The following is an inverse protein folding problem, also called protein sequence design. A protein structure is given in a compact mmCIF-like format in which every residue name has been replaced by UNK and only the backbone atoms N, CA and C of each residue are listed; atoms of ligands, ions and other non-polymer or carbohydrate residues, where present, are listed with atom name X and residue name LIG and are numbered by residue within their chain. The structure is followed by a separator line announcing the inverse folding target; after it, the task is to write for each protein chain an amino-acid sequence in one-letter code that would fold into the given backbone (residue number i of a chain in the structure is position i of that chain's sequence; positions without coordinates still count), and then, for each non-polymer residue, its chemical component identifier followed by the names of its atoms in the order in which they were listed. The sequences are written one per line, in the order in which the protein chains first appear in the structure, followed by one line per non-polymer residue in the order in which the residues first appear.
data_IF_016445656775
#
_entry.id   IF_016445656775
#
_cell.length_a   1.000
_cell.length_b   1.000
_cell.length_c   1.000
_cell.angle_alpha   90.00
_cell.angle_beta   90.00
_cell.angle_gamma   90.00
#
_symmetry.space_group_name_H-M   'P 1'
#
loop_
_entity.id
_entity.type
_entity.pdbx_description
1 polymer ?
#
# COMPACT_ATOMS: atom_id res chain seq x y z
N UNK A 1 26.77 -18.33 -55.92
CA UNK A 1 26.91 -18.64 -54.66
C UNK A 1 27.35 -17.45 -53.73
N UNK A 2 28.28 -16.22 -53.73
CA UNK A 2 27.90 -15.34 -53.06
C UNK A 2 27.15 -14.51 -52.23
N UNK A 3 25.71 -14.64 -53.13
CA UNK A 3 24.13 -13.68 -52.90
C UNK A 3 24.00 -14.92 -51.45
N UNK A 4 23.63 -16.40 -51.18
CA UNK A 4 23.46 -17.20 -50.44
C UNK A 4 24.25 -17.06 -48.87
N UNK A 5 25.80 -17.01 -49.17
CA UNK A 5 25.96 -16.82 -47.84
C UNK A 5 26.17 -15.35 -46.92
N UNK A 6 25.57 -14.04 -47.93
CA UNK A 6 25.57 -12.82 -46.76
C UNK A 6 23.88 -13.17 -46.61
N UNK A 7 22.60 -13.95 -46.65
CA UNK A 7 21.82 -14.21 -46.09
C UNK A 7 21.64 -15.21 -44.84
N UNK A 8 22.55 -16.26 -44.96
CA UNK A 8 23.01 -16.74 -44.15
C UNK A 8 24.13 -16.15 -42.67
N UNK A 9 24.27 -15.23 -43.02
CA UNK A 9 24.93 -14.52 -42.12
C UNK A 9 24.47 -13.48 -41.72
N UNK A 10 23.35 -12.95 -42.19
CA UNK A 10 22.26 -12.54 -42.03
C UNK A 10 21.62 -12.97 -40.62
N UNK A 11 20.74 -13.94 -41.27
CA UNK A 11 19.96 -14.76 -40.55
C UNK A 11 21.10 -15.25 -38.71
N UNK A 12 22.16 -15.56 -39.00
CA UNK A 12 22.83 -16.06 -37.85
C UNK A 12 23.09 -15.01 -36.51
N UNK A 13 23.70 -13.71 -37.58
CA UNK A 13 23.43 -12.52 -36.65
C UNK A 13 22.57 -12.09 -35.78
N UNK A 14 21.12 -12.27 -36.28
CA UNK A 14 20.03 -12.32 -36.04
C UNK A 14 19.69 -12.70 -35.14
N UNK A 15 20.01 -14.50 -35.12
CA UNK A 15 19.78 -15.37 -33.86
C UNK A 15 21.08 -15.30 -32.99
N UNK A 16 21.64 -14.78 -32.86
CA UNK A 16 22.65 -14.14 -32.31
C UNK A 16 22.58 -13.40 -31.45
N UNK A 17 21.75 -12.33 -32.22
CA UNK A 17 21.04 -10.74 -31.51
C UNK A 17 19.84 -11.41 -30.58
N UNK A 18 19.05 -12.45 -30.79
CA UNK A 18 17.94 -12.91 -30.21
C UNK A 18 18.34 -13.76 -29.16
N UNK A 19 19.29 -14.56 -29.30
CA UNK A 19 20.14 -15.30 -28.02
C UNK A 19 20.80 -14.65 -26.73
N UNK A 20 21.18 -13.57 -26.83
CA UNK A 20 21.55 -12.40 -26.00
C UNK A 20 20.89 -12.06 -24.91
N UNK A 21 19.33 -11.90 -25.18
CA UNK A 21 18.40 -11.85 -24.36
C UNK A 21 18.40 -13.23 -22.78
N UNK A 22 18.91 -13.96 -23.55
CA UNK A 22 18.87 -15.01 -22.42
C UNK A 22 20.05 -14.46 -21.28
N UNK A 23 19.23 -14.08 -20.62
CA UNK A 23 19.17 -13.79 -18.47
C UNK A 23 20.62 -14.63 -18.22
N UNK A 24 21.55 -13.29 -17.93
CA UNK A 24 22.55 -13.60 -16.82
C UNK A 24 21.54 -14.40 -15.76
N UNK A 25 21.80 -16.15 -16.27
CA UNK A 25 21.63 -16.12 -14.78
C UNK A 25 22.00 -16.32 -13.81
N UNK A 26 20.81 -15.46 -12.78
CA UNK A 26 21.05 -15.42 -11.66
C UNK A 26 20.71 -16.15 -10.88
N UNK A 27 21.40 -17.81 -10.37
CA UNK A 27 21.81 -18.48 -9.71
C UNK A 27 20.27 -18.93 -8.97
N UNK A 28 19.03 -19.68 -9.83
CA UNK A 28 18.00 -20.45 -9.31
C UNK A 28 17.64 -19.97 -8.21
N UNK A 29 16.99 -19.14 -7.29
CA UNK A 29 16.83 -18.68 -6.00
C UNK A 29 16.85 -20.39 -5.16
N UNK A 30 17.39 -20.55 -4.11
CA UNK A 30 17.05 -22.00 -3.40
C UNK A 30 16.29 -21.24 -1.68
N UNK A 31 15.64 -22.03 -1.36
CA UNK A 31 14.75 -21.37 -0.36
C UNK A 31 15.87 -22.46 0.77
N UNK A 32 15.97 -23.35 0.39
CA UNK A 32 16.71 -24.33 1.39
C UNK A 32 18.25 -23.66 1.83
N UNK A 33 18.79 -22.85 0.73
CA UNK A 33 20.30 -22.57 0.91
C UNK A 33 20.45 -21.41 1.90
N UNK A 34 19.57 -20.51 1.18
CA UNK A 34 18.79 -19.22 2.01
C UNK A 34 18.31 -19.26 3.29
N UNK A 35 17.92 -20.24 3.60
CA UNK A 35 17.29 -20.72 5.08
C UNK A 35 18.86 -20.91 5.70
N UNK A 36 19.37 -22.13 5.37
CA UNK A 36 20.83 -22.14 5.74
C UNK A 36 21.90 -21.24 6.14
N UNK A 37 21.76 -20.26 5.23
CA UNK A 37 22.64 -18.95 4.92
C UNK A 37 21.81 -18.05 6.61
N UNK A 38 20.98 -17.87 6.34
CA UNK A 38 19.87 -16.85 7.40
C UNK A 38 19.65 -17.49 8.81
N UNK A 39 20.03 -18.50 8.67
CA UNK A 39 20.09 -19.47 10.56
C UNK A 39 21.53 -19.17 10.91
N UNK A 40 22.68 -18.65 10.19
CA UNK A 40 23.79 -18.98 10.60
C UNK A 40 24.53 -17.09 10.69
N UNK A 41 23.91 -16.24 9.92
CA UNK A 41 23.41 -14.59 9.85
C UNK A 41 22.80 -13.79 10.42
N UNK A 42 21.96 -14.38 10.89
CA UNK A 42 20.40 -13.19 11.47
C UNK A 42 21.09 -13.52 13.00
N UNK A 43 20.59 -12.67 13.58
CA UNK A 43 20.09 -12.36 15.11
C UNK A 43 19.37 -13.40 15.55
N UNK A 44 18.90 -13.86 16.33
CA UNK A 44 18.05 -14.60 17.48
C UNK A 44 17.19 -13.64 17.45
N UNK A 45 15.91 -14.21 17.72
CA UNK A 45 14.73 -13.71 17.23
C UNK A 45 14.44 -13.25 19.12
N UNK A 46 15.18 -13.83 20.40
CA UNK A 46 15.01 -13.61 21.79
C UNK A 46 15.93 -11.86 21.71
N UNK A 47 16.66 -11.49 20.60
CA UNK A 47 16.91 -9.88 20.05
C UNK A 47 16.14 -8.95 20.47
N UNK A 48 15.08 -9.37 19.61
CA UNK A 48 13.82 -8.33 19.39
C UNK A 48 12.90 -8.26 20.18
N UNK A 49 12.76 -7.67 21.57
CA UNK A 49 12.06 -7.71 22.76
C UNK A 49 10.55 -7.67 22.10
N UNK A 50 9.60 -8.26 22.45
CA UNK A 50 8.19 -8.19 22.49
C UNK A 50 8.11 -8.79 20.90
N UNK A 51 9.04 -9.39 20.01
CA UNK A 51 8.89 -9.75 18.38
C UNK A 51 7.88 -10.44 18.10
N UNK A 52 6.97 -11.16 17.90
CA UNK A 52 6.72 -12.43 17.64
C UNK A 52 7.15 -13.24 16.60
N UNK A 53 7.78 -12.84 15.74
CA UNK A 53 8.92 -13.22 14.39
C UNK A 53 9.65 -12.48 13.93
N UNK A 54 10.63 -12.63 13.33
CA UNK A 54 11.45 -11.72 12.75
C UNK A 54 11.87 -12.24 11.19
N UNK A 55 11.74 -10.95 10.32
CA UNK A 55 12.19 -11.40 8.97
C UNK A 55 13.59 -11.41 8.44
N UNK A 56 13.82 -12.53 8.29
CA UNK A 56 15.07 -12.73 8.17
C UNK A 56 15.72 -12.56 6.65
N UNK A 57 14.61 -12.25 5.86
CA UNK A 57 14.81 -11.78 4.60
C UNK A 57 13.68 -11.06 3.74
N UNK A 58 13.70 -9.76 3.28
CA UNK A 58 12.36 -9.76 2.44
C UNK A 58 13.43 -8.94 0.90
N UNK A 59 13.49 -9.81 0.01
CA UNK A 59 13.68 -9.52 -1.31
C UNK A 59 12.81 -8.94 -2.16
N UNK A 60 12.90 -7.93 -2.64
CA UNK A 60 12.00 -8.01 -3.89
C UNK A 60 12.76 -6.98 -5.38
N UNK A 61 12.62 -7.81 -6.31
CA UNK A 61 12.95 -7.25 -7.76
C UNK A 61 11.83 -6.80 -8.65
N UNK A 62 12.26 -6.24 -9.39
CA UNK A 62 11.49 -5.00 -10.12
C UNK A 62 12.23 -4.84 -11.14
N UNK A 63 11.24 -5.46 -12.50
CA UNK A 63 11.41 -5.64 -13.68
C UNK A 63 10.45 -4.92 -14.71
N UNK A 64 10.90 -4.57 -15.81
CA UNK A 64 10.65 -3.98 -16.94
C UNK A 64 10.71 -5.04 -17.75
N UNK A 65 9.44 -5.73 -18.19
CA UNK A 65 9.29 -6.83 -19.31
C UNK A 65 9.61 -6.12 -21.49
N UNK A 66 10.16 -7.12 -21.41
CA UNK A 66 10.02 -6.13 -22.95
C UNK A 66 8.86 -6.18 -23.98
N UNK A 67 7.61 -6.43 -23.34
CA UNK A 67 5.95 -5.41 -23.71
C UNK A 67 5.67 -4.44 -22.73
N UNK A 68 6.88 -4.17 -21.71
CA UNK A 68 6.25 -2.58 -21.44
C UNK A 68 5.53 -2.74 -20.05
N UNK A 69 5.27 -4.18 -19.68
CA UNK A 69 5.14 -4.35 -18.10
C UNK A 69 6.14 -4.50 -16.94
N UNK A 70 5.26 -4.22 -16.11
CA UNK A 70 6.54 -4.82 -14.65
C UNK A 70 5.82 -5.90 -13.88
N UNK A 71 7.34 -6.12 -13.71
CA UNK A 71 7.33 -7.54 -12.86
C UNK A 71 7.91 -7.10 -11.62
N UNK A 72 7.02 -8.14 -10.68
CA UNK A 72 7.60 -7.54 -9.28
C UNK A 72 8.06 -9.53 -8.76
N UNK A 73 9.02 -9.84 -8.35
CA UNK A 73 9.65 -10.94 -8.00
C UNK A 73 10.06 -10.73 -6.22
N UNK A 74 9.26 -11.14 -4.99
CA UNK A 74 9.54 -11.34 -4.02
C UNK A 74 9.60 -12.76 -3.41
N UNK A 75 10.98 -12.29 -2.37
CA UNK A 75 11.83 -13.76 -1.85
C UNK A 75 11.37 -13.22 -0.14
N UNK A 76 10.86 -13.96 0.56
CA UNK A 76 10.27 -13.33 2.14
C UNK A 76 10.89 -14.71 3.20
N UNK A 77 11.56 -14.45 3.65
CA UNK A 77 11.45 -15.92 4.60
C UNK A 77 11.47 -14.71 6.01
N UNK A 78 10.84 -15.73 6.66
CA UNK A 78 10.36 -14.89 8.27
C UNK A 78 10.44 -16.27 9.21
N UNK A 79 11.42 -15.75 10.45
CA UNK A 79 11.66 -17.18 11.41
C UNK A 79 10.62 -16.30 12.03
N UNK A 80 9.55 -17.91 12.70
CA UNK A 80 8.53 -17.60 13.17
C UNK A 80 8.75 -17.92 14.42
N UNK A 81 8.75 -16.99 15.85
CA UNK A 81 8.33 -17.39 16.75
C UNK A 81 6.83 -18.71 17.50
N UNK A 82 7.32 -18.14 18.91
CA UNK A 82 5.85 -19.30 19.30
C UNK A 82 4.56 -19.25 19.18
N UNK A 83 4.34 -17.81 18.54
CA UNK A 83 3.02 -17.33 17.69
C UNK A 83 3.27 -16.75 16.49
N UNK A 84 2.29 -17.23 15.93
CA UNK A 84 2.17 -16.25 14.61
C UNK A 84 1.59 -15.08 14.28
N UNK A 85 2.31 -14.24 13.75
CA UNK A 85 1.93 -12.73 13.36
C UNK A 85 0.93 -13.02 12.94
N UNK A 86 -0.37 -11.69 13.19
CA UNK A 86 -1.66 -11.68 12.88
C UNK A 86 -1.50 -11.29 10.86
N UNK A 87 -0.26 -10.55 10.64
CA UNK A 87 -0.27 -10.43 9.32
C UNK A 87 0.54 -12.02 8.17
N UNK A 88 0.53 -12.49 9.03
CA UNK A 88 1.34 -13.92 8.66
C UNK A 88 0.34 -14.99 8.79
N UNK A 89 -0.93 -14.96 9.33
CA UNK A 89 -1.72 -16.00 9.57
C UNK A 89 -2.19 -16.17 8.20
N UNK A 90 -2.71 -14.86 7.66
CA UNK A 90 -3.20 -14.99 6.19
C UNK A 90 -2.68 -14.04 5.47
N UNK A 91 -2.19 -13.64 3.77
CA UNK A 91 -1.70 -13.37 3.24
C UNK A 91 -2.50 -13.30 2.12
N UNK A 92 -3.06 -12.17 1.72
CA UNK A 92 -3.90 -12.51 0.12
C UNK A 92 -3.35 -10.85 -0.44
N UNK A 93 -2.69 -11.73 -1.81
CA UNK A 93 -2.34 -11.13 -2.74
C UNK A 93 -3.41 -11.05 -4.14
N UNK A 94 -4.12 -9.77 -4.11
CA UNK A 94 -5.24 -9.37 -4.96
C UNK A 94 -4.53 -8.93 -6.47
N UNK A 95 -4.85 -9.84 -7.48
CA UNK A 95 -4.73 -9.65 -8.74
C UNK A 95 -5.92 -8.89 -9.51
N UNK A 96 -5.61 -7.59 -10.48
CA UNK A 96 -6.09 -6.21 -10.87
C UNK A 96 -6.42 -7.39 -12.56
N UNK A 97 -7.36 -7.12 -12.66
CA UNK A 97 -8.15 -7.88 -14.09
C UNK A 97 -7.19 -8.57 -14.89
N UNK A 98 -6.10 -8.25 -15.84
CA UNK A 98 -4.88 -8.94 -16.80
C UNK A 98 -3.51 -9.25 -15.16
N UNK A 99 -3.64 -8.70 -14.42
CA UNK A 99 -2.50 -8.72 -13.39
C UNK A 99 -2.08 -10.42 -13.00
N UNK A 100 -1.18 -10.97 -13.16
CA UNK A 100 -1.15 -12.26 -12.58
C UNK A 100 -0.49 -12.49 -11.56
N UNK A 101 -0.63 -13.42 -10.73
CA UNK A 101 -0.18 -13.52 -9.27
C UNK A 101 0.65 -14.79 -9.27
N UNK A 102 1.73 -15.84 -9.06
CA UNK A 102 2.27 -16.90 -9.05
C UNK A 102 2.86 -17.31 -8.18
N UNK A 103 2.56 -18.19 -7.05
CA UNK A 103 3.55 -18.53 -5.92
C UNK A 103 4.35 -19.31 -6.70
N UNK A 104 5.53 -19.57 -6.46
CA UNK A 104 6.63 -19.96 -6.73
C UNK A 104 7.34 -21.11 -5.87
N UNK A 105 7.03 -20.60 -4.12
CA UNK A 105 7.29 -21.47 -3.13
C UNK A 105 6.72 -20.95 -2.15
N UNK A 106 5.75 -21.48 -1.56
CA UNK A 106 5.06 -21.06 -0.10
C UNK A 106 5.05 -22.57 0.82
N UNK A 107 6.22 -22.52 2.01
CA UNK A 107 6.69 -23.28 2.82
C UNK A 107 7.02 -22.91 4.21
N UNK A 108 7.26 -23.95 5.11
CA UNK A 108 8.34 -23.66 6.25
C UNK A 108 9.25 -25.14 5.98
N UNK A 109 10.58 -24.31 6.48
CA UNK A 109 11.18 -24.98 6.58
C UNK A 109 11.79 -25.49 8.13
N UNK A 110 12.85 -26.12 8.29
CA UNK A 110 13.65 -26.38 9.33
C UNK A 110 14.79 -25.37 9.59
N UNK A 111 15.21 -24.68 10.14
CA UNK A 111 16.20 -23.84 10.31
C UNK A 111 17.10 -24.16 9.96
N UNK A 112 17.68 -25.06 11.17
CA UNK A 112 18.94 -25.80 11.01
C UNK A 112 19.60 -26.22 10.09
N UNK A 113 18.25 -27.23 10.00
CA UNK A 113 18.83 -28.04 8.16
C UNK A 113 18.42 -27.42 7.01
N UNK A 114 17.45 -26.67 6.48
CA UNK A 114 17.04 -26.18 5.83
C UNK A 114 16.17 -26.83 5.04
N UNK A 115 15.59 -28.42 5.42
CA UNK A 115 14.80 -29.28 5.03
C UNK A 115 13.67 -28.92 4.92
N UNK A 116 12.43 -29.06 4.10
CA UNK A 116 11.50 -28.36 3.32
C UNK A 116 10.36 -29.35 4.59
N UNK A 117 9.52 -29.03 5.48
CA UNK A 117 8.77 -29.48 6.40
C UNK A 117 6.92 -29.70 6.17
N UNK A 118 7.19 -29.00 5.33
CA UNK A 118 5.38 -29.14 4.85
C UNK A 118 5.21 -27.35 4.24
N UNK A 119 4.06 -27.79 3.51
CA UNK A 119 3.36 -26.71 2.76
C UNK A 119 2.37 -25.34 3.19
N UNK A 120 2.76 -23.99 2.92
CA UNK A 120 1.27 -23.31 3.02
C UNK A 120 -0.34 -23.65 2.24
N UNK A 121 -1.15 -23.51 2.87
CA UNK A 121 -2.30 -23.47 2.19
C UNK A 121 -2.43 -22.21 1.30
N UNK A 122 -2.40 -22.54 0.22
CA UNK A 122 -2.99 -21.51 -1.18
C UNK A 122 -4.32 -22.29 -1.75
N UNK A 123 -4.68 -20.86 -1.91
CA UNK A 123 -6.23 -20.66 -2.54
C UNK A 123 -6.23 -19.55 -3.35
N UNK A 124 -7.80 -19.29 -4.19
CA UNK A 124 -8.07 -18.49 -4.76
C UNK A 124 -9.57 -18.35 -4.41
N UNK A 125 -9.43 -16.86 -4.63
CA UNK A 125 -10.86 -16.25 -4.27
C UNK A 125 -11.22 -15.08 -4.90
N UNK A 126 -12.58 -15.43 -5.07
CA UNK A 126 -12.96 -14.31 -6.23
C UNK A 126 -13.67 -12.76 -5.27
N UNK A 127 -13.27 -11.92 -5.44
CA UNK A 127 -13.83 -10.81 -4.14
C UNK A 127 -15.13 -9.95 -5.22
N UNK A 128 -16.12 -9.36 -4.08
CA UNK A 128 -16.97 -8.72 -4.67
C UNK A 128 -16.66 -7.55 -5.96
N UNK A 129 -17.21 -7.82 -6.86
CA UNK A 129 -16.84 -6.72 -8.02
C UNK A 129 -15.30 -7.74 -9.21
N UNK A 130 -15.05 -8.70 -8.96
CA UNK A 130 -14.85 -9.49 -10.10
C UNK A 130 -13.15 -9.27 -9.68
N UNK A 131 -11.84 -8.94 -8.98
CA UNK A 131 -11.08 -9.10 -8.53
C UNK A 131 -10.63 -10.22 -7.89
N UNK A 132 -9.38 -11.47 -8.87
CA UNK A 132 -8.99 -12.63 -8.13
C UNK A 132 -7.95 -12.03 -6.60
N UNK A 133 -8.28 -12.99 -5.85
CA UNK A 133 -7.20 -12.89 -4.72
C UNK A 133 -6.83 -14.35 -4.56
N UNK A 134 -4.95 -14.45 -4.31
CA UNK A 134 -4.40 -15.38 -3.79
C UNK A 134 -3.96 -14.98 -2.61
N UNK A 135 -4.81 -16.55 -1.66
CA UNK A 135 -4.80 -16.58 -0.55
C UNK A 135 -3.75 -17.59 0.13
N UNK A 136 -2.78 -17.00 0.77
CA UNK A 136 -1.45 -18.14 1.61
C UNK A 136 -2.35 -18.33 2.93
N UNK A 137 -2.30 -19.19 3.53
CA UNK A 137 -2.29 -19.24 5.20
C UNK A 137 -1.15 -20.24 5.56
N UNK A 138 -0.70 -19.53 6.69
CA UNK A 138 0.49 -20.06 7.72
C UNK A 138 0.01 -20.98 8.63
N UNK A 139 -0.11 -22.74 8.39
CA UNK A 139 -0.61 -23.68 9.64
C UNK A 139 0.41 -23.09 11.03
N UNK A 140 -0.74 -24.20 12.09
CA UNK A 140 0.09 -23.90 13.61
C UNK A 140 1.95 -24.45 13.27
N UNK A 141 1.66 -25.20 12.76
CA UNK A 141 2.75 -26.09 12.44
C UNK A 141 4.02 -25.67 11.91
N UNK A 142 3.74 -24.42 11.71
CA UNK A 142 5.28 -23.48 11.63
C UNK A 142 5.72 -22.62 12.12
N UNK A 143 5.19 -22.84 13.45
CA UNK A 143 5.85 -21.98 14.69
C UNK A 143 7.32 -22.39 14.90
N UNK A 144 8.21 -21.81 15.56
CA UNK A 144 9.43 -22.24 15.67
C UNK A 144 10.09 -22.88 14.50
N UNK A 145 9.44 -22.06 13.15
CA UNK A 145 9.85 -22.61 11.69
C UNK A 145 10.10 -21.44 10.44
N UNK A 146 11.37 -21.22 9.74
CA UNK A 146 10.79 -20.71 8.32
C UNK A 146 10.23 -20.63 7.67
N UNK A 147 9.19 -19.71 7.49
CA UNK A 147 7.91 -19.80 6.87
C UNK A 147 8.70 -18.92 5.40
N UNK A 148 8.60 -19.53 4.13
CA UNK A 148 8.97 -18.98 3.28
C UNK A 148 7.64 -18.74 2.22
N UNK A 149 8.00 -17.64 1.59
CA UNK A 149 6.56 -17.27 0.48
C UNK A 149 7.91 -16.77 -0.24
N UNK A 150 7.53 -17.34 -2.08
CA UNK A 150 7.92 -16.51 -2.76
C UNK A 150 6.94 -16.52 -4.32
N UNK A 151 7.04 -15.12 -4.53
CA UNK A 151 5.58 -15.15 -5.71
C UNK A 151 6.26 -14.02 -6.73
N UNK A 152 6.10 -14.46 -7.94
CA UNK A 152 5.86 -13.41 -8.74
C UNK A 152 4.58 -12.67 -9.30
N UNK A 153 4.62 -11.26 -9.11
CA UNK A 153 3.34 -10.56 -9.94
C UNK A 153 3.68 -10.01 -11.19
N UNK A 154 3.06 -10.04 -11.92
CA UNK A 154 2.92 -9.19 -13.22
C UNK A 154 2.14 -8.27 -13.41
N UNK A 155 2.16 -7.06 -13.31
CA UNK A 155 1.28 -5.83 -13.54
C UNK A 155 0.96 -5.79 -15.56
N UNK A 156 -0.54 -5.78 -15.77
CA UNK A 156 -1.25 -5.85 -16.78
C UNK A 156 -0.83 -4.51 -17.45
N UNK A 157 -0.99 -3.15 -15.84
CA UNK A 157 -1.16 -1.64 -16.03
C UNK A 157 0.06 -1.20 -15.47
N UNK A 158 1.08 -0.41 -17.02
CA UNK A 158 1.72 0.42 -16.69
C UNK A 158 3.12 0.58 -18.28
N UNK A 159 3.33 1.46 -18.45
CA UNK A 159 4.49 1.82 -19.48
C UNK A 159 5.76 2.09 -18.34
N UNK A 160 6.15 0.89 -17.80
CA UNK A 160 7.11 0.94 -16.97
C UNK A 160 7.33 0.59 -15.28
N UNK A 161 8.30 0.92 -14.86
CA UNK A 161 8.35 0.39 -13.64
C UNK A 161 7.64 1.55 -12.64
N UNK A 162 6.99 1.06 -11.35
CA UNK A 162 6.52 2.54 -10.35
C UNK A 162 6.03 1.70 -9.27
N UNK A 163 6.85 2.10 -8.10
CA UNK A 163 6.58 1.72 -6.89
C UNK A 163 6.80 2.53 -5.63
N UNK A 164 6.04 1.94 -4.53
CA UNK A 164 6.61 2.66 -3.27
C UNK A 164 6.30 1.92 -2.14
N UNK A 165 7.70 1.66 -1.46
CA UNK A 165 7.78 0.26 -0.32
C UNK A 165 7.79 1.19 0.88
N UNK A 166 6.97 0.68 1.36
CA UNK A 166 8.22 0.48 2.90
C UNK A 166 8.84 -0.15 3.36
N UNK A 167 10.03 0.52 4.01
CA UNK A 167 11.21 0.01 4.30
C UNK A 167 11.08 -0.58 5.63
N UNK A 168 10.44 -0.27 6.77
CA UNK A 168 10.10 -0.76 7.70
C UNK A 168 8.80 -1.35 8.15
N UNK A 169 8.68 -2.54 8.80
CA UNK A 169 7.13 -3.17 8.90
C UNK A 169 6.70 -3.21 10.71
N UNK A 170 5.66 -3.65 11.14
CA UNK A 170 5.19 -4.25 12.49
C UNK A 170 6.38 -5.07 12.72
N UNK A 171 7.19 -6.46 11.75
CA UNK A 171 8.02 -6.64 12.91
C UNK A 171 9.38 -6.41 12.43
N UNK A 172 10.66 -6.65 13.03
CA UNK A 172 12.13 -6.64 13.01
C UNK A 172 12.37 -7.11 11.50
N UNK A 173 13.38 -6.70 10.46
CA UNK A 173 13.79 -6.99 9.98
C UNK A 173 15.07 -7.21 9.71
N UNK A 174 15.35 -8.19 9.31
CA UNK A 174 16.88 -8.73 9.62
C UNK A 174 18.03 -8.18 8.03
N UNK A 175 17.50 -8.30 7.16
CA UNK A 175 17.99 -8.29 5.63
C UNK A 175 16.75 -7.51 4.91
N UNK A 176 16.82 -6.51 4.13
CA UNK A 176 16.02 -6.08 3.01
C UNK A 176 16.39 -5.61 1.54
N UNK A 177 16.32 -6.14 1.37
CA UNK A 177 16.60 -5.83 -0.61
C UNK A 177 15.56 -5.68 -1.51
N UNK A 178 15.73 -3.91 -1.90
CA UNK A 178 14.50 -3.73 -3.20
C UNK A 178 15.75 -3.55 -4.32
N UNK A 179 15.55 -4.07 -5.47
CA UNK A 179 16.02 -4.07 -7.04
C UNK A 179 15.38 -3.67 -7.55
N UNK A 180 15.49 -2.55 -8.78
CA UNK A 180 14.89 -1.85 -9.72
C UNK A 180 16.07 -2.40 -10.89
N UNK A 181 15.17 -2.74 -11.71
CA UNK A 181 16.22 -3.60 -13.33
C UNK A 181 15.24 -2.80 -14.49
N UNK A 182 16.07 -1.74 -15.58
CA UNK A 182 15.76 -0.93 -16.38
C UNK A 182 16.62 -1.44 -17.52
N UNK A 183 15.89 -1.22 -18.62
CA UNK A 183 17.04 -1.18 -19.77
C UNK A 183 17.99 -0.02 -19.81
N UNK A 184 18.95 -0.23 -20.05
CA UNK A 184 20.53 0.31 -19.89
C UNK A 184 20.35 1.61 -20.29
N UNK A 185 19.28 2.38 -21.21
CA UNK A 185 18.59 3.45 -21.91
C UNK A 185 17.57 4.02 -21.50
N UNK A 186 17.23 3.22 -20.22
CA UNK A 186 16.21 4.11 -19.74
C UNK A 186 16.57 4.54 -17.75
N UNK A 187 16.45 6.14 -18.19
CA UNK A 187 16.17 5.95 -16.37
C UNK A 187 15.09 5.70 -15.36
N UNK A 188 15.94 5.47 -13.97
CA UNK A 188 14.69 5.46 -12.51
C UNK A 188 15.08 6.71 -11.95
N UNK A 189 14.19 7.04 -12.16
CA UNK A 189 13.77 8.08 -10.82
C UNK A 189 13.69 7.43 -9.80
N UNK A 190 14.11 8.29 -8.55
CA UNK A 190 13.61 7.50 -7.17
C UNK A 190 13.89 8.66 -6.26
N UNK A 191 12.77 8.19 -4.94
CA UNK A 191 13.11 9.30 -3.66
C UNK A 191 12.74 8.35 -2.64
N UNK A 192 13.36 8.77 -1.47
CA UNK A 192 13.66 7.82 -0.52
C UNK A 192 13.29 8.79 1.01
N UNK A 193 13.07 8.28 2.27
CA UNK A 193 13.33 8.49 3.50
C UNK A 193 14.01 7.76 4.43
N UNK A 194 14.84 8.61 4.94
CA UNK A 194 15.58 7.43 5.53
C UNK A 194 16.19 5.85 5.25
N UNK A 195 16.55 6.11 3.83
CA UNK A 195 16.97 5.09 3.55
C UNK A 195 18.19 5.49 2.25
N UNK A 196 19.43 4.59 2.47
CA UNK A 196 20.70 4.90 1.82
C UNK A 196 20.77 5.00 0.06
N UNK A 197 21.09 5.84 -0.73
CA UNK A 197 21.34 5.57 -2.15
C UNK A 197 21.67 4.57 -2.66
N UNK A 198 21.25 3.85 -3.33
CA UNK A 198 21.19 2.43 -4.13
C UNK A 198 22.33 2.35 -4.71
N UNK A 199 23.19 1.40 -4.37
CA UNK A 199 24.42 0.88 -5.02
C UNK A 199 23.86 0.75 -6.66
N UNK A 200 24.70 1.31 -7.58
CA UNK A 200 24.45 1.16 -9.21
C UNK A 200 25.01 0.07 -9.85
N UNK A 201 24.87 -1.14 -10.55
CA UNK A 201 26.13 -1.62 -11.66
C UNK A 201 24.97 -1.54 -13.05
N UNK A 202 25.89 -1.81 -14.30
CA UNK A 202 25.52 -2.04 -15.68
C UNK A 202 25.94 -3.46 -15.80
N UNK A 203 24.97 -4.36 -16.58
CA UNK A 203 25.45 -5.82 -16.95
C UNK A 203 24.38 -6.17 -18.20
N UNK A 204 25.29 -6.15 -19.27
CA UNK A 204 24.33 -6.74 -20.35
C UNK A 204 23.21 -5.92 -20.92
N UNK A 205 23.31 -4.59 -21.01
CA UNK A 205 22.34 -3.88 -21.04
C UNK A 205 21.32 -3.58 -20.29
N UNK A 206 21.26 -3.66 -18.87
CA UNK A 206 20.44 -3.64 -17.74
C UNK A 206 21.17 -2.76 -16.72
N UNK A 207 20.73 -1.75 -16.54
CA UNK A 207 20.85 -0.89 -15.25
C UNK A 207 19.95 -1.06 -13.87
N UNK A 208 20.74 -1.71 -13.15
CA UNK A 208 20.22 -2.33 -11.55
C UNK A 208 20.04 -1.59 -10.32
N UNK A 209 19.27 -0.95 -9.78
CA UNK A 209 19.75 0.19 -8.57
C UNK A 209 19.19 -0.94 -7.34
N UNK A 210 20.50 -0.91 -6.83
CA UNK A 210 19.61 -2.15 -5.56
C UNK A 210 20.08 -1.07 -4.07
N UNK A 211 18.76 -1.02 -3.43
CA UNK A 211 18.74 -0.53 -2.18
C UNK A 211 18.74 -1.79 -0.71
N UNK A 212 19.81 -1.58 -0.26
CA UNK A 212 19.89 -2.55 0.98
C UNK A 212 19.76 -1.74 2.07
N UNK A 213 19.00 -2.73 3.04
CA UNK A 213 18.31 -2.15 5.03
C UNK A 213 18.80 -3.58 5.56
N UNK A 214 19.59 -3.44 6.55
CA UNK A 214 19.93 -4.59 7.36
C UNK A 214 19.70 -3.84 8.91
N UNK A 215 19.07 -4.83 9.74
CA UNK A 215 19.31 -5.50 11.01
C UNK A 215 18.44 -3.69 11.26
N UNK A 216 16.74 -3.55 10.86
CA UNK A 216 16.01 -2.69 11.34
C UNK A 216 14.98 -3.16 11.74
N UNK A 217 14.61 -2.50 13.64
CA UNK A 217 13.77 -2.22 14.43
C UNK A 217 12.46 -2.83 13.81
N UNK A 218 11.33 -2.94 14.91
CA UNK A 218 9.77 -3.02 14.35
C UNK A 218 9.77 -1.75 14.33
N UNK A 219 8.78 -1.35 13.59
CA UNK A 219 8.50 0.08 13.34
C UNK A 219 7.10 -0.29 13.88
N UNK A 220 6.81 0.39 15.52
CA UNK A 220 5.89 0.69 15.91
C UNK A 220 5.09 1.96 16.02
N UNK A 221 4.99 1.93 14.98
CA UNK A 221 4.37 3.96 15.33
C UNK A 221 2.98 4.18 15.62
N UNK A 222 3.36 5.12 16.24
CA UNK A 222 1.91 5.17 17.30
C UNK A 222 1.70 6.02 16.87
N UNK A 223 0.32 6.02 16.74
CA UNK A 223 -0.57 7.05 15.88
C UNK A 223 -0.03 7.86 14.99
N UNK A 224 -0.39 9.33 14.64
CA UNK A 224 0.42 10.19 13.37
C UNK A 224 1.91 10.18 13.31
N UNK A 225 2.57 9.22 13.34
CA UNK A 225 4.06 8.98 13.26
C UNK A 225 4.59 8.14 12.17
N UNK A 226 3.23 7.62 11.39
CA UNK A 226 3.39 7.06 10.30
C UNK A 226 4.04 8.20 9.14
N UNK A 227 4.29 9.07 9.14
CA UNK A 227 4.98 9.76 8.34
C UNK A 227 6.47 10.13 8.27
N UNK A 228 7.01 9.44 9.29
CA UNK A 228 8.55 8.85 9.58
C UNK A 228 8.92 7.77 9.39
N UNK A 229 8.04 6.76 8.87
CA UNK A 229 8.47 5.27 8.31
C UNK A 229 9.56 5.45 7.45
N UNK A 230 10.34 4.83 7.22
CA UNK A 230 11.22 4.57 6.14
C UNK A 230 10.67 4.41 4.73
N UNK A 231 10.59 4.97 3.89
CA UNK A 231 10.42 3.99 2.38
C UNK A 231 11.21 4.61 1.60
N UNK A 232 10.88 3.99 0.42
CA UNK A 232 11.56 4.56 -0.90
C UNK A 232 10.30 4.40 -2.05
N UNK A 233 10.32 5.56 -2.77
CA UNK A 233 9.95 4.93 -3.86
C UNK A 233 10.52 5.57 -5.27
N UNK A 234 10.11 4.91 -6.48
CA UNK A 234 10.84 4.89 -7.75
C UNK A 234 10.11 4.78 -9.19
N UNK A 235 10.46 5.22 -10.16
CA UNK A 235 9.65 4.99 -11.09
C UNK A 235 10.45 4.93 -12.27
N UNK A 236 10.24 4.29 -13.14
CA UNK A 236 10.45 4.97 -15.01
C UNK A 236 10.18 6.34 -15.36
N UNK A 237 9.12 7.39 -14.89
CA UNK A 237 8.80 8.21 -15.30
C UNK A 237 8.99 9.40 -14.09
N UNK A 238 9.67 10.51 -14.84
CA UNK A 238 9.71 11.27 -13.76
C UNK A 238 8.56 12.66 -13.90
N UNK A 239 8.36 13.21 -13.05
CA UNK A 239 7.66 14.74 -12.45
C UNK A 239 6.17 14.69 -12.15
N UNK A 240 5.99 15.11 -11.27
CA UNK A 240 4.95 15.48 -10.62
C UNK A 240 3.68 16.02 -11.52
N UNK A 241 3.59 16.60 -12.20
CA UNK A 241 3.02 17.58 -13.18
C UNK A 241 2.38 15.66 -14.00
N UNK A 242 3.53 14.83 -14.20
CA UNK A 242 3.06 13.51 -15.04
C UNK A 242 1.78 12.67 -14.58
N UNK A 243 2.54 12.31 -12.95
CA UNK A 243 1.57 11.86 -11.95
C UNK A 243 0.11 12.38 -11.58
N UNK A 244 0.11 13.63 -11.49
CA UNK A 244 -1.52 14.14 -11.15
C UNK A 244 -1.57 14.16 -12.62
N UNK A 245 -1.32 14.18 -14.00
CA UNK A 245 -2.48 14.08 -15.03
C UNK A 245 -2.96 12.52 -14.31
N UNK A 246 -2.33 11.69 -14.91
CA UNK A 246 -2.50 10.30 -14.57
C UNK A 246 -3.66 9.53 -13.26
N UNK A 247 -3.17 10.74 -12.10
CA UNK A 247 -4.26 11.03 -11.24
C UNK A 247 -5.70 11.42 -11.62
N UNK A 248 -6.03 12.65 -12.57
CA UNK A 248 -6.91 13.19 -12.79
C UNK A 248 -7.56 12.39 -13.63
N UNK A 249 -6.90 11.75 -14.61
CA UNK A 249 -7.44 10.44 -15.35
C UNK A 249 -7.87 9.17 -14.62
N UNK A 250 -7.63 9.07 -13.71
CA UNK A 250 -8.17 7.82 -13.03
C UNK A 250 -9.59 8.13 -12.47
N UNK A 251 -9.23 9.71 -11.97
CA UNK A 251 -10.25 10.50 -11.09
C UNK A 251 -11.39 10.71 -12.18
N UNK A 252 -11.39 10.89 -13.62
CA UNK A 252 -12.61 10.80 -14.49
C UNK A 252 -12.80 9.94 -14.81
N UNK A 253 -12.07 8.31 -14.87
CA UNK A 253 -12.38 7.11 -15.44
C UNK A 253 -13.48 6.63 -14.38
N UNK A 254 -14.31 7.31 -13.38
CA UNK A 254 -15.09 6.60 -11.82
C UNK A 254 -16.32 7.35 -13.21
N UNK A 255 -17.04 6.22 -13.25
CA UNK A 255 -18.39 6.63 -13.98
C UNK A 255 -19.37 7.54 -13.39
N UNK A 256 -19.72 8.08 -14.13
CA UNK A 256 -21.48 8.99 -13.59
C UNK A 256 -22.68 8.71 -13.58
N UNK A 257 -22.59 7.92 -12.21
CA UNK A 257 -23.40 7.10 -11.33
C UNK A 257 -24.59 8.43 -11.22
N UNK A 258 -25.62 8.20 -11.26
CA UNK A 258 -27.42 8.26 -10.90
C UNK A 258 -26.95 9.03 -9.57
N UNK A 259 -27.43 10.16 -8.81
CA UNK A 259 -27.66 10.18 -7.80
C UNK A 259 -28.61 9.52 -6.85
N UNK A 260 -27.56 8.82 -5.42
CA UNK A 260 -28.54 8.28 -4.68
C UNK A 260 -29.95 8.52 -4.29
N UNK A 261 -30.93 7.35 -3.79
CA UNK A 261 -32.20 8.65 -3.47
C UNK A 261 -31.62 8.75 -2.45
N UNK A 262 -30.90 8.09 -1.39
CA UNK A 262 -30.63 8.96 0.11
C UNK A 262 -29.98 10.17 0.12
N UNK A 263 -29.34 10.97 -0.92
CA UNK A 263 -28.52 12.00 -1.24
C UNK A 263 -29.87 12.90 -0.79
N UNK A 264 -30.98 13.18 -1.00
CA UNK A 264 -32.50 14.27 -1.37
C UNK A 264 -31.66 15.39 -2.27
N UNK A 265 -32.02 16.40 -1.37
CA UNK A 265 -31.66 17.45 -2.35
C UNK A 265 -31.21 18.31 -1.63
N UNK A 266 -30.71 19.88 -2.45
CA UNK A 266 -29.67 21.08 -1.95
C UNK A 266 -28.41 20.91 -1.03
N UNK A 267 -28.20 21.46 -0.34
CA UNK A 267 -27.24 21.70 0.88
C UNK A 267 -27.21 20.19 1.84
N UNK A 268 -28.49 20.12 2.30
CA UNK A 268 -28.94 18.83 3.46
C UNK A 268 -28.88 17.21 2.83
N UNK A 269 -28.78 17.25 0.95
CA UNK A 269 -28.77 16.32 0.57
C UNK A 269 -26.60 16.31 0.58
N UNK A 270 -26.04 17.03 0.41
CA UNK A 270 -24.66 16.56 0.49
C UNK A 270 -24.33 15.62 2.42
N UNK A 271 -24.62 16.50 3.38
CA UNK A 271 -24.55 15.76 4.32
C UNK A 271 -25.09 14.15 4.57
N UNK A 272 -26.42 14.53 3.69
CA UNK A 272 -27.26 12.97 4.14
C UNK A 272 -26.32 11.74 3.11
N UNK A 273 -25.49 12.39 1.92
CA UNK A 273 -24.71 11.44 1.09
C UNK A 273 -23.34 11.48 1.91
N UNK A 274 -23.21 12.25 2.86
CA UNK A 274 -22.35 12.01 3.39
C UNK A 274 -22.12 10.61 4.58
N UNK A 275 -23.15 10.91 5.65
CA UNK A 275 -23.60 9.92 6.33
C UNK A 275 -24.06 8.50 6.11
N UNK A 276 -24.77 8.19 4.36
CA UNK A 276 -24.82 7.09 3.94
C UNK A 276 -23.30 6.77 3.40
N UNK A 277 -22.84 7.19 2.91
CA UNK A 277 -21.14 6.73 1.96
C UNK A 277 -20.17 6.36 3.40
N UNK A 278 -20.68 6.79 4.94
CA UNK A 278 -19.98 6.56 5.89
C UNK A 278 -20.64 5.17 6.58
N UNK A 279 -21.98 4.79 5.98
CA UNK A 279 -22.16 3.25 6.70
C UNK A 279 -21.07 1.89 5.88
N UNK A 280 -20.35 1.22 6.63
CA UNK A 280 -19.81 0.21 6.45
C UNK A 280 -19.89 -0.54 5.68
N UNK A 281 -21.64 -0.70 5.18
CA UNK A 281 -21.79 -1.47 4.05
C UNK A 281 -21.81 -1.36 2.71
N UNK A 282 -21.28 -0.09 2.70
CA UNK A 282 -21.23 0.58 0.97
C UNK A 282 -19.51 0.89 1.21
N UNK A 283 -18.56 -0.14 1.90
CA UNK A 283 -17.29 -0.25 1.69
C UNK A 283 -17.01 -1.50 1.15
N UNK A 284 -16.04 -1.84 0.31
CA UNK A 284 -16.21 -2.95 -0.38
C UNK A 284 -14.20 -3.46 0.29
N UNK A 285 -14.44 -4.12 0.90
CA UNK A 285 -13.26 -4.71 1.96
C UNK A 285 -12.72 -5.78 1.28
N UNK A 286 -11.16 -5.86 1.74
CA UNK A 286 -10.31 -6.83 0.64
C UNK A 286 -9.63 -6.29 -0.58
N UNK A 287 -9.77 -4.98 -0.78
CA UNK A 287 -9.19 -4.55 -1.36
C UNK A 287 -7.91 -3.58 -1.22
N UNK A 288 -6.69 -3.90 -2.14
CA UNK A 288 -5.61 -2.89 -1.59
C UNK A 288 -5.96 -1.12 -1.30
N UNK A 289 -4.87 -0.43 -0.72
CA UNK A 289 -5.42 1.06 -0.51
C UNK A 289 -4.82 1.67 -2.08
N UNK A 290 -5.86 2.52 -2.41
CA UNK A 290 -5.71 3.18 -3.76
C UNK A 290 -6.49 2.92 -4.83
N UNK A 291 -6.89 1.56 -4.83
CA UNK A 291 -7.70 0.86 -5.85
C UNK A 291 -9.04 1.48 -6.54
N UNK A 292 -9.02 1.70 -7.78
CA UNK A 292 -10.17 2.37 -8.11
C UNK A 292 -10.64 1.12 -9.07
N UNK A 293 -11.93 0.35 -9.98
CA UNK A 293 -12.11 -0.65 -10.94
C UNK A 293 -11.94 0.12 -11.80
N UNK A 294 -12.18 -0.79 -12.89
CA UNK A 294 -12.67 0.16 -13.89
C UNK A 294 -13.71 0.03 -14.05
N UNK A 295 -13.94 1.24 -14.94
CA UNK A 295 -15.80 2.00 -15.04
C UNK A 295 -16.87 1.10 -14.74
N UNK A 296 -16.51 -0.23 -15.72
CA UNK A 296 -17.99 -1.02 -16.23
C UNK A 296 -17.90 -1.56 -14.74
N UNK A 297 -16.87 -1.92 -13.48
CA UNK A 297 -17.47 -2.42 -12.80
C UNK A 297 -17.62 -2.02 -11.68
N UNK A 298 -17.74 -0.28 -11.86
CA UNK A 298 -18.31 -0.15 -10.11
C UNK A 298 -19.59 0.12 -10.31
N UNK A 299 -20.50 -0.76 -9.08
CA UNK A 299 -21.59 -0.50 -9.21
C UNK A 299 -22.16 0.41 -8.87
N UNK A 300 -23.30 0.84 -9.34
CA UNK A 300 -24.04 1.75 -8.68
C UNK A 300 -24.49 2.01 -7.72
N UNK A 301 -24.77 1.11 -7.00
CA UNK A 301 -25.30 1.21 -5.27
C UNK A 301 -24.37 0.34 -4.27
N UNK A 302 -23.15 0.37 -4.73
CA UNK A 302 -21.92 -0.11 -3.83
C UNK A 302 -21.84 -1.56 -3.69
N UNK A 303 -21.43 -2.17 -2.88
CA UNK A 303 -19.98 -1.55 -1.96
C UNK A 303 -18.66 -0.72 -2.87
N UNK A 304 -18.19 -0.32 -2.50
CA UNK A 304 -17.16 0.78 -3.47
C UNK A 304 -15.61 0.72 -2.34
N UNK A 305 -15.01 1.07 -3.14
CA UNK A 305 -13.60 1.40 -2.62
C UNK A 305 -13.44 2.66 -1.72
N UNK A 306 -12.27 3.10 -1.00
CA UNK A 306 -12.35 4.25 -0.39
C UNK A 306 -12.18 5.19 -0.84
N UNK A 307 -11.37 5.15 -1.94
CA UNK A 307 -11.17 6.06 -3.24
C UNK A 307 -12.20 6.26 -4.19
N UNK A 308 -12.63 5.02 -4.77
CA UNK A 308 -14.28 4.86 -5.36
C UNK A 308 -14.82 5.59 -4.82
N UNK A 309 -15.30 5.18 -3.47
CA UNK A 309 -16.36 6.55 -2.47
C UNK A 309 -15.91 8.26 -3.18
N UNK A 310 -14.79 8.46 -2.31
CA UNK A 310 -14.60 10.01 -2.59
C UNK A 310 -14.75 10.39 -3.89
N UNK A 311 -14.20 9.58 -5.02
CA UNK A 311 -14.36 10.05 -6.49
C UNK A 311 -15.86 10.20 -6.96
N UNK A 312 -16.93 9.20 -6.51
CA UNK A 312 -17.95 9.47 -6.58
C UNK A 312 -18.99 10.66 -6.08
N UNK A 313 -18.22 10.70 -4.75
CA UNK A 313 -18.72 12.24 -3.96
C UNK A 313 -18.74 13.21 -4.66
N UNK A 314 -17.29 13.36 -5.21
CA UNK A 314 -17.00 14.62 -6.42
C UNK A 314 -18.16 14.82 -7.53
N UNK A 315 -18.63 13.80 -8.01
CA UNK A 315 -19.30 13.90 -9.06
C UNK A 315 -21.08 14.30 -8.73
N UNK A 316 -21.55 13.30 -7.63
CA UNK A 316 -22.90 13.38 -7.37
C UNK A 316 -22.38 14.85 -6.24
N UNK A 317 -22.13 15.32 -5.67
CA UNK A 317 -21.98 16.72 -4.86
C UNK A 317 -22.51 17.61 -6.56
N UNK A 318 -21.17 17.76 -7.10
CA UNK A 318 -21.68 18.51 -8.48
C UNK A 318 -23.14 18.58 -8.64
N UNK A 319 -24.04 17.37 -8.69
CA UNK A 319 -25.17 17.33 -9.68
C UNK A 319 -25.63 17.97 -8.46
N UNK A 320 -25.67 18.33 -7.06
CA UNK A 320 -26.18 18.91 -6.28
C UNK A 320 -26.25 20.14 -6.35
N UNK A 321 -25.33 20.54 -7.01
CA UNK A 321 -24.89 22.43 -7.42
C UNK A 321 -24.13 22.83 -6.65
N UNK A 322 -22.99 21.64 -6.14
CA UNK A 322 -21.75 21.84 -4.86
C UNK A 322 -20.78 22.15 -6.16
N UNK A 323 -19.92 23.00 -6.19
CA UNK A 323 -18.09 23.03 -6.87
C UNK A 323 -17.78 22.38 -6.30
N UNK A 324 -16.71 21.05 -7.01
CA UNK A 324 -16.03 20.01 -6.18
C UNK A 324 -14.90 19.60 -6.82
N UNK A 325 -13.46 20.09 -6.54
CA UNK A 325 -12.24 19.49 -6.93
C UNK A 325 -11.64 18.94 -6.38
N UNK A 326 -10.68 17.61 -7.17
CA UNK A 326 -10.26 16.19 -6.43
C UNK A 326 -9.28 17.39 -6.05
N UNK A 327 -8.25 16.85 -4.74
CA UNK A 327 -7.01 16.72 -4.64
C UNK A 327 -6.43 15.37 -3.79
N UNK A 328 -5.01 15.35 -4.24
CA UNK A 328 -4.13 14.00 -3.88
C UNK A 328 -3.36 14.24 -2.62
N UNK A 329 -3.83 13.77 -1.57
CA UNK A 329 -2.72 13.77 -0.44
C UNK A 329 -2.16 13.33 -0.61
N UNK A 330 -0.68 13.70 -0.17
CA UNK A 330 0.55 12.69 -0.28
C UNK A 330 1.54 12.56 1.06
N UNK A 331 1.70 12.01 1.01
CA UNK A 331 2.71 11.15 2.96
C UNK A 331 3.79 12.22 3.15
N UNK A 332 4.27 12.63 1.95
CA UNK A 332 5.50 13.92 2.31
C UNK A 332 5.07 15.00 1.36
N UNK A 333 6.17 15.92 1.52
CA UNK A 333 6.12 17.07 0.10
C UNK A 333 7.15 16.37 -0.96
N UNK A 334 6.39 16.79 -1.84
CA UNK A 334 6.67 16.18 -3.16
C UNK A 334 7.23 17.41 -4.08
N UNK A 335 8.60 17.20 -4.67
CA UNK A 335 8.47 18.40 -5.73
C UNK A 335 8.05 18.07 -6.90
N UNK A 336 9.14 18.57 -7.75
CA UNK A 336 8.91 18.23 -9.82
C UNK A 336 9.57 17.01 -9.96
N UNK A 337 10.64 17.12 -9.46
CA UNK A 337 11.50 15.66 -9.54
C UNK A 337 11.14 14.32 -8.98
N UNK A 338 10.31 14.74 -8.13
CA UNK A 338 9.70 13.61 -7.59
C UNK A 338 9.49 12.34 -8.78
N UNK A 339 9.36 10.87 -8.06
CA UNK A 339 9.10 10.20 -9.31
C UNK A 339 7.72 10.09 -9.35
N UNK A 340 7.36 9.55 -10.83
CA UNK A 340 5.88 9.47 -11.09
C UNK A 340 5.30 8.70 -10.81
N UNK A 341 5.26 7.67 -9.02
CA UNK A 341 4.66 6.70 -8.68
C UNK A 341 2.63 7.18 -8.29
N UNK A 342 2.29 6.43 -9.00
CA UNK A 342 0.57 6.56 -8.33
C UNK A 342 0.70 5.96 -7.26
N UNK A 343 1.64 5.21 -6.39
CA UNK A 343 1.19 4.65 -5.27
C UNK A 343 2.05 5.88 -3.84
N UNK A 344 2.56 6.69 -4.33
CA UNK A 344 2.74 7.45 -3.89
C UNK A 344 1.14 8.73 -2.91
N UNK A 345 0.25 8.69 -3.58
CA UNK A 345 -0.86 9.04 -3.19
C UNK A 345 -1.55 8.15 -1.83
N UNK A 346 -2.24 9.15 -1.00
CA UNK A 346 -2.81 8.45 0.41
C UNK A 346 -4.26 8.25 -0.44
N UNK A 347 -4.38 9.50 -0.64
CA UNK A 347 -6.11 9.60 -0.54
C UNK A 347 -6.48 10.87 -1.64
N UNK A 348 -7.54 10.68 -2.17
CA UNK A 348 -8.59 11.67 -3.14
C UNK A 348 -9.24 12.14 -2.00
N UNK A 349 -9.13 13.81 -1.74
CA UNK A 349 -9.40 14.79 -0.90
C UNK A 349 -10.18 15.52 -1.66
N UNK A 350 -11.25 16.27 -1.51
CA UNK A 350 -12.46 16.81 -2.13
C UNK A 350 -12.46 18.41 -1.46
N UNK A 351 -12.05 19.49 -2.23
CA UNK A 351 -12.55 20.81 -1.91
C UNK A 351 -14.28 20.98 -2.68
N UNK A 352 -14.53 21.18 -1.69
CA UNK A 352 -16.01 21.59 -1.86
C UNK A 352 -16.50 23.21 -1.79
N UNK A 353 -17.63 23.56 -1.98
CA UNK A 353 -18.24 24.85 -1.78
C UNK A 353 -19.47 25.06 -2.09
N UNK A 354 -20.29 25.82 -1.63
CA UNK A 354 -21.64 26.45 -2.44
C UNK A 354 -21.70 27.67 -2.87
N UNK A 355 -20.35 28.51 -3.14
CA UNK A 355 -20.63 29.59 -3.29
C UNK A 355 -20.16 30.21 -1.74
N UNK A 356 -20.12 29.92 -0.73
CA UNK A 356 -19.57 30.16 0.23
C UNK A 356 -17.54 29.72 0.41
N UNK A 357 -17.06 29.85 1.65
CA UNK A 357 -15.58 29.06 2.07
C UNK A 357 -15.92 27.56 1.57
N UNK A 358 -14.54 27.77 0.97
CA UNK A 358 -14.27 25.89 0.52
C UNK A 358 -13.90 25.61 1.56
N UNK A 359 -14.24 23.87 1.80
CA UNK A 359 -13.63 22.74 2.95
C UNK A 359 -13.46 21.93 2.58
N UNK A 360 -12.58 21.60 3.01
CA UNK A 360 -12.24 19.70 2.32
C UNK A 360 -12.75 18.97 3.38
N UNK A 361 -13.35 17.47 2.36
CA UNK A 361 -13.72 16.44 2.80
C UNK A 361 -13.25 15.47 2.32
N UNK A 362 -13.29 13.87 2.83
CA UNK A 362 -13.12 13.06 2.23
C UNK A 362 -14.40 12.45 2.93
N UNK A 363 -14.89 10.98 1.48
CA UNK A 363 -16.00 10.13 1.63
C UNK A 363 -15.73 9.10 2.78
N UNK A 364 -16.93 8.65 3.50
CA UNK A 364 -16.73 7.61 4.45
C UNK A 364 -16.27 7.84 5.99
N UNK A 365 -15.94 9.12 6.34
CA UNK A 365 -15.79 9.87 7.47
C UNK A 365 -17.17 10.32 7.95
N UNK A 366 -17.19 9.77 9.44
CA UNK A 366 -18.60 10.62 10.48
C UNK A 366 -18.92 11.69 10.11
N UNK A 367 -17.49 12.52 9.97
CA UNK A 367 -17.71 13.77 10.17
C UNK A 367 -18.39 14.32 9.49
N UNK A 368 -18.99 15.98 10.40
CA UNK A 368 -19.79 17.25 10.07
C UNK A 368 -19.56 17.16 8.50
N UNK A 369 -19.97 17.22 7.17
CA UNK A 369 -19.88 17.94 6.31
C UNK A 369 -19.27 19.48 6.15
N UNK A 370 -17.90 19.63 5.88
CA UNK A 370 -17.43 20.89 6.45
C UNK A 370 -16.51 21.15 7.67
N UNK A 371 -16.17 20.31 7.95
CA UNK A 371 -14.79 20.23 8.88
C UNK A 371 -13.86 19.56 8.12
N UNK A 372 -12.61 19.98 8.50
CA UNK A 372 -11.52 19.30 7.75
C UNK A 372 -11.03 18.01 8.38
N UNK A 373 -11.19 17.04 7.61
CA UNK A 373 -10.89 15.59 8.51
C UNK A 373 -9.82 15.73 9.35
N UNK A 374 -9.70 15.14 10.71
CA UNK A 374 -7.84 14.40 11.17
C UNK A 374 -6.99 13.90 10.33
N UNK A 375 -7.78 13.01 9.03
CA UNK A 375 -6.84 12.44 8.24
C UNK A 375 -5.85 13.14 7.57
N UNK A 376 -6.36 14.47 7.34
CA UNK A 376 -5.47 15.24 5.89
C UNK A 376 -5.30 16.43 6.37
N UNK A 377 -4.62 16.56 8.56
CA UNK A 377 -4.71 17.61 9.08
C UNK A 377 -3.22 17.73 8.82
N UNK A 378 -2.61 18.78 8.40
CA UNK A 378 -1.09 18.77 8.46
C UNK A 378 -0.48 18.29 7.15
N UNK A 379 -1.28 17.19 5.93
CA UNK A 379 -0.80 16.96 5.18
C UNK A 379 -0.44 17.78 3.89
N UNK A 380 0.59 17.69 2.91
CA UNK A 380 0.33 18.49 2.14
C UNK A 380 -0.85 17.56 0.61
N UNK A 381 -1.37 18.49 0.37
CA UNK A 381 -2.44 18.22 -1.04
C UNK A 381 -1.81 18.66 -2.22
N UNK A 382 -2.09 18.12 -3.14
CA UNK A 382 -1.56 18.27 -4.47
C UNK A 382 -2.94 18.41 -5.74
N UNK A 383 -2.91 19.20 -6.32
CA UNK A 383 -3.83 19.31 -7.68
C UNK A 383 -2.93 19.53 -8.88
N UNK A 384 -3.71 19.19 -10.08
CA UNK A 384 -3.18 19.77 -11.25
C UNK A 384 -3.82 20.94 -12.38
N UNK A 385 -3.12 22.34 -11.58
CA UNK A 385 -3.95 23.45 -12.66
C UNK A 385 -3.57 24.04 -13.90
N UNK A 386 -4.07 22.92 -14.98
CA UNK A 386 -3.47 23.22 -16.75
C UNK A 386 -2.42 22.26 -16.25
N UNK A 387 -1.15 22.62 -16.61
CA UNK A 387 0.07 21.97 -16.78
C UNK A 387 0.99 21.92 -15.65
N UNK A 388 0.56 22.62 -14.36
CA UNK A 388 0.87 22.91 -13.55
C UNK A 388 0.55 22.20 -12.38
N UNK A 389 1.49 21.84 -11.34
CA UNK A 389 1.38 21.11 -9.89
C UNK A 389 0.78 22.66 -8.96
N UNK A 390 0.28 22.41 -8.56
CA UNK A 390 -0.57 23.39 -7.23
C UNK A 390 -0.14 22.36 -5.75
N UNK A 391 0.50 22.97 -5.06
CA UNK A 391 0.71 22.37 -3.55
C UNK A 391 -0.50 23.12 -2.68
N UNK A 392 -1.69 22.54 -1.57
CA UNK A 392 -1.20 22.96 -0.55
C UNK A 392 -1.09 22.45 0.84
N UNK A 393 -0.43 22.78 2.09
CA UNK A 393 -0.88 22.22 3.15
C UNK A 393 -1.89 22.58 3.96
N UNK A 394 -2.12 21.32 3.91
CA UNK A 394 -3.89 21.60 5.22
C UNK A 394 -3.44 22.26 6.42
N UNK A 395 -4.33 23.03 6.87
CA UNK A 395 -4.43 23.60 8.06
C UNK A 395 -4.51 22.36 8.81
N UNK A 396 -3.80 22.11 10.10
CA UNK A 396 -4.28 21.42 11.37
C UNK A 396 -5.30 22.01 11.77
N UNK A 397 -6.56 21.46 12.01
CA UNK A 397 -7.62 21.86 12.94
C UNK A 397 -7.10 22.23 14.55
N UNK A 398 -7.83 23.54 15.66
CA UNK A 398 -7.42 23.66 16.85
C UNK A 398 -7.60 22.25 17.81
N UNK A 399 -6.57 22.46 18.15
CA UNK A 399 -6.73 20.93 19.62
C UNK A 399 -7.87 21.02 20.37
N UNK A 400 -8.42 22.26 20.34
CA UNK A 400 -9.65 22.27 21.40
C UNK A 400 -11.38 22.11 20.10
N UNK A 401 -11.08 21.36 18.77
CA UNK A 401 -11.96 20.95 17.90
C UNK A 401 -11.58 19.12 18.06
N UNK A 402 -10.83 18.64 18.52
CA UNK A 402 -10.33 17.10 18.73
C UNK A 402 -10.46 17.22 20.37
N UNK A 403 -11.30 17.06 20.93
CA UNK A 403 -11.91 16.56 22.24
C UNK A 403 -12.01 14.64 23.41
N UNK A 404 -11.17 14.19 23.46
CA UNK A 404 -11.60 12.96 24.23
C UNK A 404 -11.18 13.27 25.80
N UNK A 405 -12.43 13.08 26.33
CA UNK A 405 -12.50 13.18 27.67
C UNK A 405 -13.46 11.63 28.40
N UNK A 406 -12.26 11.37 29.26
CA UNK A 406 -12.81 9.84 29.75
C UNK A 406 -13.04 10.04 31.35
N UNK A 407 -14.01 9.94 31.51
CA UNK A 407 -14.10 9.76 33.18
C UNK A 407 -14.45 8.27 33.39
N UNK A 408 -13.89 7.99 34.54
CA UNK A 408 -13.52 6.80 35.13
C UNK A 408 -14.19 6.76 36.88
N UNK A 409 -15.19 6.20 37.28
CA UNK A 409 -16.24 5.76 38.04
C UNK A 409 -15.48 4.69 38.99
N UNK A 410 -14.58 4.22 39.64
CA UNK A 410 -13.78 2.88 39.96
C UNK A 410 -14.02 2.79 41.53
N UNK A 411 -14.06 1.39 41.64
CA UNK A 411 -14.20 0.82 42.76
C UNK A 411 -13.36 0.52 43.39
N UNK A 412 -12.53 0.19 44.62
CA UNK A 412 -10.93 -0.74 44.41
C UNK A 412 -12.19 -1.59 46.21
N UNK A 413 -11.85 -3.19 45.79
CA UNK A 413 -11.90 -3.74 46.67
C UNK A 413 -10.52 -4.44 47.37
N UNK A 414 -10.82 -5.29 48.77
CA UNK A 414 -10.03 -5.61 49.78
C UNK A 414 -8.99 -6.02 48.64
N UNK A 415 -8.98 -6.50 47.88
CA UNK A 415 -7.88 -7.21 47.07
C UNK A 415 -7.31 -6.77 45.85
N UNK A 416 -7.25 -5.33 45.86
CA UNK A 416 -7.01 -4.23 45.08
C UNK A 416 -7.03 -4.42 43.71
N UNK A 417 -8.52 -4.84 43.40
CA UNK A 417 -9.49 -5.22 42.09
C UNK A 417 -10.23 -4.07 42.13
N UNK A 418 -10.10 -3.13 40.65
CA UNK A 418 -10.79 -2.00 40.40
C UNK A 418 -12.01 -2.12 39.34
N UNK A 419 -13.14 -2.32 40.20
CA UNK A 419 -13.94 -2.54 38.71
C UNK A 419 -15.12 -1.13 39.00
N UNK A 420 -15.69 -0.98 37.69
CA UNK A 420 -16.51 0.54 37.93
C UNK A 420 -17.20 0.42 36.16
N UNK A 421 -16.63 2.15 36.30
CA UNK A 421 -17.61 2.71 34.96
C UNK A 421 -16.64 3.95 34.18
N UNK A 422 -16.45 3.95 32.90
CA UNK A 422 -16.03 4.28 32.24
C UNK A 422 -17.07 5.10 31.19
N UNK A 423 -17.24 6.55 30.78
CA UNK A 423 -17.76 7.35 30.01
C UNK A 423 -16.95 8.05 29.27
N UNK A 424 -16.78 8.07 28.02
CA UNK A 424 -15.70 8.61 27.41
C UNK A 424 -17.41 9.64 26.64
N UNK A 425 -16.03 11.04 26.52
CA UNK A 425 -16.97 11.83 25.94
C UNK A 425 -16.17 12.21 24.50
N UNK A 426 -16.80 12.27 23.09
CA UNK A 426 -15.83 12.30 22.12
C UNK A 426 -16.05 13.42 21.07
N UNK A 427 -14.99 14.43 20.48
CA UNK A 427 -15.16 15.33 19.35
C UNK A 427 -14.05 15.21 18.10
N UNK A 428 -14.60 15.45 17.13
CA UNK A 428 -13.55 15.69 16.23
C UNK A 428 -12.62 14.44 15.59
N UNK A 429 -11.32 14.74 15.65
CA UNK A 429 -10.81 13.37 15.30
C UNK A 429 -11.08 11.80 16.17
N UNK A 430 -11.52 12.01 17.20
CA UNK A 430 -11.61 10.96 18.14
C UNK A 430 -12.81 10.05 17.95
N UNK A 431 -13.33 10.73 17.26
CA UNK A 431 -15.42 10.29 16.86
C UNK A 431 -14.99 9.26 15.63
N UNK A 432 -14.15 9.25 15.02
CA UNK A 432 -13.56 8.03 13.86
C UNK A 432 -13.25 6.72 15.31
N UNK A 433 -12.44 7.15 15.91
CA UNK A 433 -12.21 5.65 16.79
C UNK A 433 -13.17 4.94 17.42
N UNK A 434 -14.42 5.62 17.31
CA UNK A 434 -15.39 5.15 18.34
C UNK A 434 -16.75 4.88 17.13
N UNK A 435 -16.59 5.01 16.13
CA UNK A 435 -17.74 5.52 15.14
C UNK A 435 -18.40 3.82 15.04
N UNK A 436 -18.05 3.04 15.10
CA UNK A 436 -18.36 1.34 15.03
C UNK A 436 -18.95 0.69 16.18
N UNK A 437 -19.02 1.94 17.11
CA UNK A 437 -19.29 1.45 18.74
C UNK A 437 -18.93 0.18 19.67
N UNK A 438 -18.23 -0.14 19.12
CA UNK A 438 -16.83 -0.88 19.75
C UNK A 438 -15.86 -0.04 20.13
N UNK A 439 -15.40 -0.24 22.39
CA UNK A 439 -14.81 0.68 22.85
C UNK A 439 -12.92 0.15 22.50
N UNK A 440 -12.18 0.80 21.86
CA UNK A 440 -10.82 -0.10 21.78
C UNK A 440 -10.89 -0.50 23.16
N UNK A 441 -10.52 -1.91 23.25
CA UNK A 441 -9.46 -2.53 24.56
C UNK A 441 -9.21 -1.57 25.37
N UNK A 442 -9.19 -1.97 26.80
CA UNK A 442 -8.98 -0.74 27.94
C UNK A 442 -7.16 -1.22 27.64
N UNK A 443 -6.57 -2.49 27.75
CA UNK A 443 -5.40 -2.31 26.97
C UNK A 443 -5.08 -1.36 25.61
N UNK A 444 -5.54 -0.92 24.86
CA UNK A 444 -5.36 -0.14 23.72
C UNK A 444 -5.32 1.22 24.07
N UNK A 445 -5.94 1.34 25.09
CA UNK A 445 -6.20 2.90 25.71
C UNK A 445 -5.36 3.38 26.51
N UNK A 446 -4.35 2.50 27.32
CA UNK A 446 -3.73 2.59 27.75
C UNK A 446 -2.13 2.92 27.74
N UNK A 447 -1.88 2.43 25.44
CA UNK A 447 -0.95 3.38 24.88
C UNK A 447 -1.16 4.40 24.59
N UNK A 448 -2.11 5.18 24.61
CA UNK A 448 -2.26 6.38 24.30
C UNK A 448 -2.24 7.48 25.03
N UNK A 449 -2.08 7.17 26.33
CA UNK A 449 -1.74 7.64 27.58
C UNK A 449 0.00 7.56 28.15
#
# INVERSE_FOLDING_TARGET
MAKRIKYLLVVMAVILTAGIFASGASAAWNAADEVRRLNKEAPSLDGFKGAQALVWLNDRTFRLLADGRMEEERHQIVMMGETIPAEWREIRLPARGDDEVKIEDAAWYNPMTGLKEGDLSVSHETLSGGASVTVVKTPGGAMGRAVVLSVRETYARGQGIDATINMAGTLPVWEQNVTAQTPETMELFWSAQDVKEPSVSTAAGVKSYKWTVMNQEQWLGKGFLVYKRPWLAFSTRKGLAQNLRAMNELALSVPDLPLPAEAGSGKKGAQKLMEWLGDPRTTLEGYPHGWVRPSAQIPARGPWTPWEKTLLLSKWLKKLGWKSEVWWQAPKELDEDSPASSSLWTAPVLEVSDGGKAVLCEAGQASDFGKTSPSIAGSDIYQLAGDKPRKRTVKAGSPADHRLELLWNLRLDDKGLASGTMTASVTGAWTDLFSDGSLPALSSLGEFV
#
